data_IF_134545109946
#
_entry.id   IF_134545109946
#
_cell.length_a   1.000
_cell.length_b   1.000
_cell.length_c   1.000
_cell.angle_alpha   90.00
_cell.angle_beta   90.00
_cell.angle_gamma   90.00
#
_symmetry.space_group_name_H-M   'P 1'
#
loop_
_entity.id
_entity.type
_entity.pdbx_description
1 polymer ?
#
# COMPACT_ATOMS: atom_id res chain seq x y z
N UNK A 1 6.19 -10.02 -11.40
CA UNK A 1 6.43 -8.46 -10.24
C UNK A 1 5.15 -7.73 -10.22
N UNK A 2 4.32 -7.55 -11.90
CA UNK A 2 3.50 -6.97 -11.63
C UNK A 2 1.93 -7.36 -10.36
N UNK A 3 2.04 -8.67 -10.49
CA UNK A 3 1.26 -9.25 -9.40
C UNK A 3 1.46 -8.73 -8.11
N UNK A 4 2.31 -8.63 -7.43
CA UNK A 4 2.94 -8.18 -6.06
C UNK A 4 2.93 -6.62 -6.20
N UNK A 5 2.76 -6.31 -6.80
CA UNK A 5 2.75 -4.49 -7.37
C UNK A 5 1.19 -4.37 -7.24
N UNK A 6 0.34 -5.14 -7.82
CA UNK A 6 -0.98 -4.90 -7.80
C UNK A 6 -1.63 -5.37 -6.06
N UNK A 7 -0.71 -6.24 -5.34
CA UNK A 7 -1.45 -6.53 -4.11
C UNK A 7 -0.79 -5.76 -3.35
N UNK A 8 0.33 -4.92 -3.52
CA UNK A 8 1.11 -3.99 -2.66
C UNK A 8 -0.02 -2.53 -2.93
N UNK A 9 -0.35 -2.51 -4.13
CA UNK A 9 -1.58 -1.38 -4.70
C UNK A 9 -2.83 -1.28 -3.95
N UNK A 10 -3.14 -2.42 -3.62
CA UNK A 10 -4.31 -2.63 -2.70
C UNK A 10 -4.48 -2.48 -1.68
N UNK A 11 -3.26 -2.78 -0.89
CA UNK A 11 -3.33 -3.03 0.94
C UNK A 11 -3.01 -1.32 1.39
N UNK A 12 -2.01 -0.83 0.50
CA UNK A 12 -1.98 0.91 0.27
C UNK A 12 -2.99 1.39 0.41
N UNK A 13 -3.69 1.20 -0.53
CA UNK A 13 -4.82 2.02 -0.80
C UNK A 13 -5.87 2.30 0.31
N UNK A 14 -6.14 0.60 1.21
CA UNK A 14 -6.91 0.59 2.39
C UNK A 14 -6.01 1.23 3.46
N UNK A 15 -5.13 1.37 3.31
CA UNK A 15 -4.34 1.83 4.67
C UNK A 15 -4.64 3.35 4.58
N UNK A 16 -4.33 4.07 3.41
CA UNK A 16 -5.10 5.42 3.51
C UNK A 16 -5.80 5.60 3.68
N UNK A 17 -6.92 5.09 3.19
CA UNK A 17 -8.52 5.01 3.91
C UNK A 17 -8.48 4.88 5.32
N UNK A 18 -7.98 4.18 5.81
CA UNK A 18 -8.04 3.86 7.62
C UNK A 18 -7.24 4.69 8.06
N UNK A 19 -6.29 5.81 7.60
CA UNK A 19 -5.71 6.90 8.22
C UNK A 19 -6.14 7.92 8.37
N UNK A 20 -6.98 7.87 6.94
CA UNK A 20 -8.19 9.32 7.01
C UNK A 20 -9.40 8.70 7.59
N UNK A 21 -9.61 7.35 7.99
CA UNK A 21 -11.06 7.63 8.84
C UNK A 21 -10.22 8.32 10.22
N UNK A 22 -9.08 7.38 10.08
CA UNK A 22 -8.10 7.69 12.15
C UNK A 22 -8.50 9.04 12.37
N UNK A 23 -8.07 9.93 11.38
CA UNK A 23 -7.87 11.24 11.50
C UNK A 23 -9.37 11.90 11.78
N UNK A 24 -10.36 11.65 10.64
CA UNK A 24 -11.82 12.31 11.31
C UNK A 24 -12.36 11.67 12.73
N UNK A 25 -12.19 10.58 13.24
CA UNK A 25 -12.17 10.35 14.53
C UNK A 25 -11.18 11.17 15.54
N UNK A 26 -9.96 11.04 15.48
CA UNK A 26 -9.22 11.68 16.52
C UNK A 26 -10.23 13.34 16.25
N UNK A 27 -10.49 13.94 15.20
CA UNK A 27 -10.85 14.94 15.50
C UNK A 27 -12.08 14.81 16.14
N UNK A 28 -13.47 14.05 15.83
CA UNK A 28 -14.42 13.94 16.84
C UNK A 28 -13.92 14.05 18.02
N UNK A 29 -13.63 13.53 18.80
CA UNK A 29 -13.27 12.92 19.88
C UNK A 29 -12.39 14.12 20.74
N UNK A 30 -11.37 15.01 19.62
CA UNK A 30 -11.04 16.38 20.20
C UNK A 30 -12.40 17.28 20.36
N UNK A 31 -12.78 17.41 19.24
CA UNK A 31 -13.98 18.12 19.83
C UNK A 31 -15.12 18.09 20.88
N UNK A 32 -15.22 16.38 20.58
CA UNK A 32 -16.10 16.58 22.12
C UNK A 32 -15.79 17.08 23.38
N UNK A 33 -14.33 17.07 23.67
CA UNK A 33 -13.70 17.34 24.80
C UNK A 33 -13.92 18.79 25.16
N UNK A 34 -14.78 18.76 26.52
CA UNK A 34 -15.66 20.07 27.42
C UNK A 34 -16.49 21.36 26.05
N UNK A 35 -17.01 19.81 25.59
CA UNK A 35 -18.10 20.54 24.41
C UNK A 35 -19.55 20.27 25.66
N UNK A 36 -20.73 20.48 24.87
CA UNK A 36 -21.87 20.28 26.12
C UNK A 36 -22.46 18.62 25.30
N UNK A 37 -21.62 17.95 24.40
CA UNK A 37 -21.77 16.44 24.25
C UNK A 37 -21.15 15.89 25.36
N UNK A 38 -19.94 16.28 25.86
CA UNK A 38 -19.21 15.70 26.97
C UNK A 38 -20.16 16.02 28.38
N UNK A 39 -20.52 17.21 28.61
CA UNK A 39 -21.28 17.45 29.83
C UNK A 39 -22.40 16.53 29.41
N UNK A 40 -23.47 16.49 28.54
CA UNK A 40 -24.58 15.71 28.31
C UNK A 40 -24.37 14.09 29.02
N UNK A 41 -22.91 13.33 28.16
CA UNK A 41 -22.57 11.75 28.47
C UNK A 41 -22.37 11.95 30.24
N UNK A 42 -22.11 13.04 30.90
CA UNK A 42 -21.46 13.11 32.31
C UNK A 42 -22.71 13.05 32.86
N UNK A 43 -23.91 13.59 32.73
CA UNK A 43 -25.35 14.06 33.80
C UNK A 43 -27.07 13.64 32.73
N UNK A 44 -26.71 13.32 31.43
CA UNK A 44 -28.25 12.78 30.95
C UNK A 44 -27.63 11.71 30.09
N UNK A 45 -27.43 10.65 31.08
CA UNK A 45 -27.38 9.32 30.52
C UNK A 45 -28.69 8.98 29.16
N UNK A 46 -28.07 8.54 27.94
CA UNK A 46 -29.47 8.37 26.48
C UNK A 46 -29.56 9.65 26.59
N UNK A 47 -29.10 11.04 26.26
CA UNK A 47 -29.01 12.17 25.36
C UNK A 47 -28.69 11.49 23.97
N UNK A 48 -28.93 10.92 23.60
CA UNK A 48 -28.22 9.98 22.26
C UNK A 48 -30.17 10.21 21.43
N UNK A 49 -30.53 9.63 22.28
CA UNK A 49 -32.56 8.85 21.83
C UNK A 49 -33.12 10.14 22.22
N UNK A 50 -32.74 11.25 22.72
CA UNK A 50 -33.32 12.43 23.03
C UNK A 50 -32.76 14.09 21.95
N UNK A 51 -31.95 14.59 22.95
CA UNK A 51 -31.50 15.41 22.29
C UNK A 51 -30.24 15.26 21.40
N UNK A 52 -29.82 14.14 21.07
CA UNK A 52 -28.87 14.33 20.52
C UNK A 52 -29.46 14.17 19.02
N UNK A 53 -30.56 13.45 18.82
CA UNK A 53 -31.83 13.36 17.36
C UNK A 53 -31.86 14.80 16.98
N UNK A 54 -32.24 15.82 17.59
CA UNK A 54 -32.86 17.11 17.49
C UNK A 54 -31.62 18.24 17.27
N UNK A 55 -30.77 17.89 18.41
CA UNK A 55 -29.60 18.94 18.20
C UNK A 55 -28.54 18.88 16.92
N UNK A 56 -28.16 20.29 16.37
CA UNK A 56 -27.11 20.14 15.70
C UNK A 56 -25.68 20.01 15.89
N UNK A 57 -25.01 18.95 15.51
CA UNK A 57 -23.45 18.39 15.89
C UNK A 57 -22.63 19.80 16.14
N UNK A 58 -22.58 20.64 15.24
CA UNK A 58 -21.70 21.68 15.37
C UNK A 58 -21.67 22.81 16.13
N UNK A 59 -23.27 22.88 16.21
CA UNK A 59 -23.30 24.74 16.66
C UNK A 59 -24.02 24.32 18.28
N UNK A 60 -24.22 22.82 18.21
CA UNK A 60 -24.59 22.76 19.92
C UNK A 60 -23.91 21.58 20.40
N UNK A 61 -24.10 20.27 20.13
CA UNK A 61 -23.29 19.57 20.74
C UNK A 61 -21.86 19.55 20.73
N UNK A 62 -21.20 20.46 19.90
CA UNK A 62 -19.93 20.71 20.04
C UNK A 62 -19.52 21.59 20.35
N UNK A 63 -20.28 22.33 20.85
CA UNK A 63 -20.05 23.98 21.25
C UNK A 63 -19.20 24.24 22.87
N UNK A 64 -18.46 24.51 22.96
CA UNK A 64 -17.82 24.52 24.26
C UNK A 64 -18.60 26.21 25.08
N UNK A 65 -19.36 26.92 24.58
CA UNK A 65 -19.30 28.06 25.14
C UNK A 65 -21.16 27.88 25.84
N UNK A 66 -21.33 27.32 25.67
CA UNK A 66 -22.97 27.26 26.00
C UNK A 66 -23.55 26.74 27.75
N UNK A 67 -22.34 26.50 28.86
CA UNK A 67 -22.79 26.91 29.69
C UNK A 67 -23.83 26.18 30.53
N UNK A 68 -24.32 24.74 30.20
CA UNK A 68 -25.23 24.04 30.09
C UNK A 68 -25.20 24.00 31.78
N UNK A 69 -26.28 23.95 32.43
CA UNK A 69 -26.81 24.16 34.07
C UNK A 69 -28.20 23.00 34.36
N UNK A 70 -28.15 21.96 34.91
CA UNK A 70 -29.26 21.26 35.33
C UNK A 70 -30.30 21.99 35.64
N UNK A 71 -31.73 21.59 35.01
CA UNK A 71 -32.98 22.60 35.80
C UNK A 71 -33.97 21.27 35.99
N UNK A 72 -34.26 21.37 37.60
CA UNK A 72 -34.86 20.52 38.13
C UNK A 72 -36.37 19.56 37.42
N UNK A 73 -36.91 19.85 36.40
CA UNK A 73 -37.97 19.59 35.77
C UNK A 73 -37.63 19.57 34.23
N UNK A 74 -37.53 18.22 34.39
CA UNK A 74 -37.01 17.74 33.67
C UNK A 74 -37.37 16.71 33.12
N UNK A 75 -38.42 16.97 32.13
CA UNK A 75 -39.25 15.25 31.30
C UNK A 75 -38.77 15.54 30.18
N UNK A 76 -38.98 14.07 29.21
CA UNK A 76 -38.76 14.03 27.99
C UNK A 76 -39.49 15.16 26.91
N UNK A 77 -39.18 16.66 27.67
CA UNK A 77 -39.51 17.39 27.06
C UNK A 77 -38.84 18.48 26.52
N UNK A 78 -38.75 19.12 25.31
CA UNK A 78 -38.31 20.24 24.07
C UNK A 78 -39.06 21.11 24.78
N UNK A 79 -38.46 22.29 25.01
CA UNK A 79 -39.32 23.30 25.77
C UNK A 79 -41.04 23.24 26.18
N UNK A 80 -41.13 22.37 26.64
CA UNK A 80 -42.54 21.48 26.94
C UNK A 80 -43.35 20.97 26.40
N UNK A 81 -42.46 20.36 24.65
CA UNK A 81 -43.25 19.84 23.87
C UNK A 81 -42.82 18.34 24.16
N UNK A 82 -43.64 17.76 24.46
CA UNK A 82 -43.59 15.65 24.19
C UNK A 82 -43.37 15.57 22.40
N UNK A 83 -41.59 15.28 22.27
CA UNK A 83 -41.89 14.40 21.17
C UNK A 83 -41.64 13.12 20.80
N UNK A 84 -42.61 12.61 20.08
CA UNK A 84 -41.62 11.26 19.77
C UNK A 84 -40.33 11.32 18.60
N UNK A 85 -39.43 10.51 19.20
CA UNK A 85 -38.14 10.79 18.18
C UNK A 85 -37.67 9.17 18.06
N UNK A 86 -38.96 8.39 18.15
CA UNK A 86 -38.18 7.28 17.44
C UNK A 86 -38.52 7.12 16.63
N UNK A 87 -38.72 7.97 15.49
CA UNK A 87 -38.46 8.00 13.86
C UNK A 87 -37.97 9.00 13.35
N UNK A 88 -37.47 9.35 14.27
CA UNK A 88 -35.37 10.42 14.22
C UNK A 88 -34.45 9.16 13.90
N UNK A 89 -33.81 8.76 12.50
CA UNK A 89 -33.04 8.24 12.64
C UNK A 89 -31.31 9.22 12.40
N UNK A 90 -31.12 9.24 13.81
CA UNK A 90 -29.82 9.75 13.98
C UNK A 90 -28.76 8.89 14.68
N UNK A 91 -27.80 8.64 14.55
CA UNK A 91 -26.76 7.24 15.36
C UNK A 91 -26.07 8.37 15.64
N UNK A 92 -26.03 8.70 16.65
CA UNK A 92 -24.91 9.70 17.51
C UNK A 92 -24.48 8.71 18.33
N UNK A 93 -22.75 8.60 17.69
CA UNK A 93 -21.97 8.03 18.57
C UNK A 93 -21.46 8.32 20.12
N UNK A 94 -21.61 7.90 21.34
CA UNK A 94 -20.92 8.34 22.27
C UNK A 94 -18.91 8.32 22.52
N UNK A 95 -18.37 9.66 23.00
CA UNK A 95 -17.13 9.53 22.72
C UNK A 95 -16.57 7.97 23.12
N UNK A 96 -17.45 7.03 24.34
CA UNK A 96 -16.34 5.35 24.69
C UNK A 96 -16.60 4.63 22.96
N UNK A 97 -17.83 5.19 22.04
CA UNK A 97 -18.13 4.10 20.62
C UNK A 97 -16.91 4.74 20.13
N UNK A 98 -16.52 6.16 19.60
CA UNK A 98 -15.78 6.80 19.00
C UNK A 98 -14.20 6.31 19.17
N UNK A 99 -13.61 6.00 20.83
CA UNK A 99 -12.77 5.62 21.01
C UNK A 99 -12.59 4.38 20.67
N UNK A 100 -13.46 3.32 21.21
CA UNK A 100 -13.36 1.92 20.68
C UNK A 100 -13.49 1.87 19.15
N UNK A 101 -13.70 2.46 18.54
CA UNK A 101 -13.76 2.52 16.63
C UNK A 101 -12.74 3.03 16.22
N UNK A 102 -11.74 4.24 17.18
CA UNK A 102 -10.29 4.54 16.94
C UNK A 102 -9.71 3.59 17.08
N UNK A 103 -9.59 2.85 18.28
CA UNK A 103 -8.62 1.79 18.57
C UNK A 103 -9.12 0.50 17.78
N UNK A 104 -9.94 0.13 17.07
CA UNK A 104 -10.16 -0.60 16.26
C UNK A 104 -9.65 -0.48 14.50
N UNK A 105 -9.86 0.75 14.26
CA UNK A 105 -9.44 1.17 12.94
C UNK A 105 -8.04 1.16 13.49
N UNK A 106 -7.11 1.50 14.29
CA UNK A 106 -5.69 1.94 14.58
C UNK A 106 -4.84 0.45 14.43
N UNK A 107 -5.88 -0.53 15.26
CA UNK A 107 -5.40 -2.02 15.06
C UNK A 107 -5.81 -2.43 13.44
N UNK A 108 -6.32 -2.32 12.66
CA UNK A 108 -6.47 -2.61 11.53
C UNK A 108 -5.26 -2.03 10.59
N UNK A 109 -5.35 -0.91 11.02
CA UNK A 109 -4.12 0.04 10.17
C UNK A 109 -3.06 -0.64 9.96
N UNK A 110 -2.32 -0.89 11.88
CA UNK A 110 -1.32 -1.93 12.20
C UNK A 110 -0.88 -3.37 11.68
N UNK A 111 -1.79 -3.99 11.69
CA UNK A 111 -2.09 -5.02 10.83
C UNK A 111 -1.77 -4.82 9.63
N UNK A 112 -2.53 -4.41 8.26
CA UNK A 112 -2.18 -3.68 7.12
C UNK A 112 -0.62 -3.10 6.55
N UNK A 113 0.15 -2.21 7.77
CA UNK A 113 1.20 -2.15 8.10
C UNK A 113 2.50 -3.02 8.28
N UNK A 114 1.63 -4.53 8.94
CA UNK A 114 2.86 -5.60 9.05
C UNK A 114 2.63 -6.58 7.47
N UNK A 115 1.44 -6.53 6.89
CA UNK A 115 0.83 -7.14 5.73
C UNK A 115 1.78 -6.64 4.49
N UNK A 116 2.25 -5.08 4.42
CA UNK A 116 2.72 -4.03 3.45
C UNK A 116 4.55 -4.51 3.64
N UNK A 117 4.71 -4.91 4.87
CA UNK A 117 5.85 -4.96 5.02
C UNK A 117 6.47 -6.56 4.64
N UNK A 118 5.48 -7.93 4.68
CA UNK A 118 5.73 -9.14 4.29
C UNK A 118 5.43 -8.82 2.79
N UNK A 119 4.66 -8.42 2.23
CA UNK A 119 4.78 -8.21 0.99
C UNK A 119 5.44 -7.71 0.20
N UNK A 120 6.01 -6.76 0.49
CA UNK A 120 7.35 -5.85 0.20
C UNK A 120 8.89 -7.33 0.55
N UNK A 121 8.98 -7.49 1.54
CA UNK A 121 10.07 -8.96 1.83
C UNK A 121 9.99 -10.20 1.00
N UNK A 122 8.28 -10.40 0.44
CA UNK A 122 8.44 -11.12 -0.63
C UNK A 122 8.60 -11.46 -1.76
N UNK A 123 8.04 -9.90 -2.19
CA UNK A 123 8.47 -9.29 -3.22
C UNK A 123 9.96 -9.08 -3.73
N UNK A 124 10.83 -8.75 -2.67
CA UNK A 124 12.82 -8.58 -2.87
C UNK A 124 13.07 -10.33 -2.68
N UNK A 125 12.42 -10.94 -2.07
CA UNK A 125 13.04 -12.26 -2.14
C UNK A 125 13.33 -13.02 -3.63
N UNK A 126 11.57 -12.80 -4.30
CA UNK A 126 11.48 -13.76 -5.45
C UNK A 126 12.48 -12.79 -6.65
N UNK A 127 12.29 -11.45 -6.48
CA UNK A 127 13.26 -10.57 -7.47
C UNK A 127 14.92 -10.86 -7.61
N UNK A 128 14.97 -11.07 -6.00
CA UNK A 128 16.24 -11.65 -6.06
C UNK A 128 16.96 -12.95 -6.44
N UNK A 129 15.79 -14.06 -6.29
CA UNK A 129 16.24 -15.23 -7.09
C UNK A 129 16.07 -15.26 -8.71
N UNK A 130 15.50 -14.20 -9.10
CA UNK A 130 15.49 -14.39 -10.60
C UNK A 130 16.52 -13.82 -10.92
N UNK A 131 17.13 -12.65 -10.62
CA UNK A 131 18.23 -11.38 -10.70
C UNK A 131 19.49 -12.85 -10.32
N UNK A 132 19.34 -13.39 -9.30
CA UNK A 132 20.79 -14.54 -9.57
C UNK A 132 20.63 -15.24 -11.09
N UNK A 133 19.06 -15.72 -11.10
CA UNK A 133 19.12 -16.56 -12.27
C UNK A 133 19.69 -16.05 -13.55
N UNK A 134 19.15 -15.03 -14.11
CA UNK A 134 19.85 -14.41 -15.24
C UNK A 134 20.75 -13.71 -15.22
N UNK A 135 21.49 -13.34 -14.01
CA UNK A 135 23.08 -13.24 -13.97
C UNK A 135 24.07 -14.56 -14.40
N UNK A 136 23.78 -15.96 -13.93
CA UNK A 136 24.29 -16.73 -14.26
C UNK A 136 24.31 -17.05 -15.87
N UNK A 137 22.68 -16.85 -16.55
CA UNK A 137 22.58 -16.87 -17.89
C UNK A 137 23.42 -16.28 -18.40
N UNK A 138 23.68 -14.60 -18.42
CA UNK A 138 24.30 -13.57 -19.11
C UNK A 138 25.52 -14.10 -19.01
N UNK A 139 26.11 -14.42 -17.69
CA UNK A 139 27.49 -14.83 -17.89
C UNK A 139 27.89 -15.96 -18.48
N UNK A 140 27.16 -16.97 -18.90
CA UNK A 140 27.46 -17.70 -19.94
C UNK A 140 27.05 -18.12 -20.97
N UNK A 141 26.17 -16.90 -21.15
CA UNK A 141 26.43 -16.56 -22.60
C UNK A 141 27.49 -15.81 -22.98
N UNK A 142 27.45 -14.56 -22.25
CA UNK A 142 28.81 -13.54 -22.36
C UNK A 142 30.51 -14.40 -22.78
N UNK A 143 30.78 -15.63 -22.03
CA UNK A 143 31.65 -16.67 -22.06
C UNK A 143 31.18 -16.98 -23.59
N UNK A 144 30.21 -17.99 -23.59
CA UNK A 144 29.89 -18.23 -25.16
C UNK A 144 30.99 -17.22 -26.24
N UNK A 145 30.21 -16.11 -26.22
CA UNK A 145 29.85 -14.71 -26.92
C UNK A 145 31.33 -14.88 -27.13
N UNK A 146 32.00 -14.19 -26.25
CA UNK A 146 33.86 -14.20 -26.12
C UNK A 146 34.65 -15.51 -27.12
N UNK A 147 33.87 -16.76 -26.55
CA UNK A 147 34.71 -18.16 -27.53
C UNK A 147 34.45 -17.92 -28.77
N UNK A 148 33.21 -17.83 -29.21
CA UNK A 148 33.33 -17.18 -30.86
C UNK A 148 33.83 -16.15 -31.07
N UNK A 149 33.84 -15.10 -30.99
CA UNK A 149 34.35 -13.90 -30.90
C UNK A 149 36.14 -14.50 -31.23
N UNK A 150 36.65 -15.12 -30.44
CA UNK A 150 38.31 -15.71 -30.84
C UNK A 150 38.11 -16.90 -31.56
N UNK A 151 37.39 -17.39 -31.88
CA UNK A 151 37.51 -18.78 -33.01
C UNK A 151 37.37 -17.40 -34.29
N UNK A 152 36.38 -16.73 -34.45
CA UNK A 152 35.75 -15.90 -35.64
C UNK A 152 37.13 -15.22 -36.21
N UNK A 153 38.22 -14.46 -35.05
CA UNK A 153 39.73 -13.94 -35.46
C UNK A 153 40.31 -15.02 -35.70
N UNK A 154 40.16 -16.15 -35.35
CA UNK A 154 40.98 -16.98 -36.35
C UNK A 154 40.75 -17.89 -37.52
N UNK A 155 39.55 -17.63 -38.26
CA UNK A 155 39.18 -17.77 -39.23
C UNK A 155 40.30 -17.42 -40.55
N UNK A 156 40.46 -15.83 -40.28
CA UNK A 156 40.90 -15.23 -41.57
C UNK A 156 42.77 -15.72 -41.44
N UNK A 157 43.45 -16.00 -40.29
CA UNK A 157 44.52 -16.60 -40.26
C UNK A 157 44.63 -17.73 -40.72
N UNK A 158 43.88 -18.89 -40.32
CA UNK A 158 43.50 -20.63 -41.39
C UNK A 158 42.92 -20.29 -42.26
N UNK A 159 42.38 -19.54 -43.10
CA UNK A 159 42.30 -19.03 -44.33
C UNK A 159 43.08 -18.70 -45.17
N UNK A 160 43.96 -17.82 -44.94
CA UNK A 160 45.38 -17.46 -45.05
C UNK A 160 46.24 -18.88 -45.29
N UNK A 161 46.58 -19.50 -44.03
CA UNK A 161 47.21 -20.46 -44.29
C UNK A 161 47.20 -21.66 -45.09
N UNK A 162 45.56 -22.10 -45.35
CA UNK A 162 45.20 -22.96 -46.18
C UNK A 162 45.46 -22.65 -47.97
N UNK A 163 45.27 -21.16 -48.12
CA UNK A 163 45.60 -20.74 -49.45
C UNK A 163 47.13 -20.86 -49.91
N UNK A 164 47.87 -20.42 -48.42
CA UNK A 164 49.31 -20.34 -48.96
C UNK A 164 49.91 -21.85 -49.51
N UNK A 165 49.33 -23.07 -48.50
CA UNK A 165 49.29 -24.45 -48.25
C UNK A 165 49.03 -24.47 -49.79
N UNK A 166 47.92 -24.71 -50.35
CA UNK A 166 47.18 -24.94 -50.93
C UNK A 166 47.76 -24.36 -52.66
N UNK A 167 48.71 -22.96 -53.04
CA UNK A 167 49.53 -22.35 -53.53
C UNK A 167 50.84 -23.54 -53.73
N UNK A 168 51.43 -23.43 -52.55
CA UNK A 168 52.22 -24.27 -52.36
C UNK A 168 52.22 -25.77 -53.24
N UNK A 169 51.12 -26.54 -53.34
CA UNK A 169 51.17 -27.57 -53.71
C UNK A 169 50.73 -27.46 -55.01
N UNK A 170 49.71 -26.37 -55.30
CA UNK A 170 49.93 -26.19 -56.63
C UNK A 170 51.79 -25.80 -57.44
N UNK A 171 52.47 -25.38 -56.95
CA UNK A 171 53.35 -24.92 -58.05
C UNK A 171 54.51 -26.40 -57.89
N UNK A 172 54.06 -27.27 -56.72
CA UNK A 172 54.84 -28.62 -56.79
C UNK A 172 53.91 -29.24 -58.08
N UNK A 173 52.77 -29.42 -57.87
CA UNK A 173 52.29 -30.32 -59.06
C UNK A 173 52.76 -29.61 -60.06
N UNK A 174 52.64 -28.17 -60.59
CA UNK A 174 52.77 -28.21 -61.69
C UNK A 174 55.04 -28.01 -62.38
N UNK A 175 55.26 -28.15 -61.44
CA UNK A 175 56.92 -28.75 -61.70
C UNK A 175 57.36 -29.66 -61.59
N UNK A 176 56.12 -31.25 -61.08
CA UNK A 176 56.53 -32.21 -61.27
C UNK A 176 55.80 -32.42 -62.84
N UNK A 177 54.67 -31.68 -63.39
CA UNK A 177 53.76 -31.97 -64.82
C UNK A 177 55.01 -31.58 -65.83
N UNK A 178 56.00 -30.72 -65.63
CA UNK A 178 57.10 -29.91 -66.16
C UNK A 178 58.32 -30.87 -66.30
N UNK A 179 58.53 -32.14 -65.55
CA UNK A 179 59.39 -32.72 -65.36
C UNK A 179 59.05 -34.43 -66.17
N UNK A 180 57.80 -34.52 -66.45
CA UNK A 180 57.55 -35.58 -67.63
C UNK A 180 57.71 -35.03 -69.10
#
# INVERSE_FOLDING_TARGET
EKEWEAKIEVVMRHRKQLDADIESLRSLIENSKGSFCEWLDKHKPGWQENIGKIADEKQILYNRHLSPELVADGGNTFFGVKLNLTEVERDLRSPEQLQAELDAKSSERDAETQQLVQLNEGKEKETEVVRKNYRKQISALSDEMHLLEVQLQQYPVQQKNLQAERASLQRKEDEWKKQQ
#
